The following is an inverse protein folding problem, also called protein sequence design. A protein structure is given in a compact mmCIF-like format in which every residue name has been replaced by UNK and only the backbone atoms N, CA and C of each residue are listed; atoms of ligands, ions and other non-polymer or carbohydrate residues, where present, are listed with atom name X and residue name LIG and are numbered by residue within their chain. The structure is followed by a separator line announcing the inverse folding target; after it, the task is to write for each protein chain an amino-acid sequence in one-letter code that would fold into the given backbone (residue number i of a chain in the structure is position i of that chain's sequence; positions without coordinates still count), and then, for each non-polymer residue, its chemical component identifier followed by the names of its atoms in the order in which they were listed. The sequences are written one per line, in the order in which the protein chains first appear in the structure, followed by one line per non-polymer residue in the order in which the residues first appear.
data_IF_863039685673
#
_entry.id   IF_863039685673
#
_cell.length_a   1.000
_cell.length_b   1.000
_cell.length_c   1.000
_cell.angle_alpha   90.00
_cell.angle_beta   90.00
_cell.angle_gamma   90.00
#
_symmetry.space_group_name_H-M   'P 1'
#
loop_
_entity.id
_entity.type
_entity.pdbx_description
1 polymer ?
#
# COMPACT_ATOMS: atom_id res chain seq x y z
N UNK A 1 20.17 6.62 -9.30
CA UNK A 1 18.55 7.37 -10.46
C UNK A 1 17.82 6.57 -9.92
N UNK A 2 16.21 7.68 -9.69
CA UNK A 2 15.56 6.90 -9.69
C UNK A 2 14.77 5.64 -10.22
N UNK A 3 14.25 4.64 -9.64
CA UNK A 3 13.64 3.77 -10.70
C UNK A 3 12.29 3.89 -10.70
N UNK A 4 12.10 3.67 -11.94
CA UNK A 4 10.40 3.64 -12.62
C UNK A 4 10.09 2.06 -12.97
N UNK A 5 8.81 1.79 -12.63
CA UNK A 5 8.09 0.61 -12.89
C UNK A 5 7.75 0.35 -14.49
N UNK A 6 7.95 -0.29 -15.27
CA UNK A 6 6.85 -0.15 -16.43
C UNK A 6 6.31 -1.03 -16.73
N UNK A 7 5.15 -1.26 -17.33
CA UNK A 7 4.12 -2.74 -17.20
C UNK A 7 3.31 -2.40 -17.99
N UNK A 8 3.46 -3.21 -19.28
CA UNK A 8 2.74 -3.19 -20.61
C UNK A 8 3.15 -4.65 -21.38
N UNK A 9 2.70 -5.36 -22.13
CA UNK A 9 2.22 -5.92 -22.43
C UNK A 9 3.38 -6.08 -24.03
N UNK A 10 3.50 -5.08 -24.19
CA UNK A 10 4.34 -4.74 -25.86
C UNK A 10 5.72 -4.38 -25.77
N UNK A 11 6.69 -5.34 -25.55
CA UNK A 11 7.75 -5.40 -25.77
C UNK A 11 8.49 -4.37 -26.95
N UNK A 12 8.05 -4.23 -27.59
CA UNK A 12 8.36 -3.10 -28.33
C UNK A 12 8.48 -1.60 -27.31
N UNK A 13 7.27 -1.26 -26.15
CA UNK A 13 6.95 -0.23 -26.25
C UNK A 13 8.04 -0.27 -24.99
N UNK A 14 7.80 -1.18 -24.13
CA UNK A 14 8.66 -1.29 -23.33
C UNK A 14 9.98 -1.03 -23.58
N UNK A 15 10.74 -1.63 -24.46
CA UNK A 15 12.12 -1.01 -24.80
C UNK A 15 12.19 0.08 -25.40
N UNK A 16 11.15 0.83 -25.58
CA UNK A 16 10.87 2.54 -25.98
C UNK A 16 11.16 3.30 -24.69
N UNK A 17 10.60 2.47 -24.04
CA UNK A 17 10.17 3.57 -22.53
C UNK A 17 11.54 3.47 -22.22
N UNK A 18 12.05 2.33 -22.19
CA UNK A 18 13.76 2.72 -20.57
C UNK A 18 14.36 3.27 -22.38
N UNK A 19 14.83 2.81 -23.12
CA UNK A 19 15.54 3.97 -24.55
C UNK A 19 15.87 4.98 -23.72
N UNK A 20 14.00 5.66 -23.89
CA UNK A 20 14.00 7.32 -23.65
C UNK A 20 13.79 8.12 -22.49
N UNK A 21 13.77 6.97 -21.25
CA UNK A 21 14.20 7.32 -19.82
C UNK A 21 15.30 7.18 -19.62
N UNK A 22 16.16 6.55 -19.78
CA UNK A 22 17.69 6.02 -19.46
C UNK A 22 18.91 6.66 -19.10
N UNK A 23 18.83 8.17 -19.44
CA UNK A 23 18.94 9.63 -19.31
C UNK A 23 19.22 9.53 -17.67
N UNK A 24 17.91 9.76 -17.35
CA UNK A 24 17.39 9.97 -15.91
C UNK A 24 16.76 9.14 -15.00
N UNK A 25 16.16 7.91 -15.07
CA UNK A 25 15.70 7.20 -14.88
C UNK A 25 16.29 5.35 -14.29
N UNK A 26 16.26 4.99 -13.96
CA UNK A 26 16.74 3.30 -13.84
C UNK A 26 15.08 2.86 -14.21
N UNK A 27 14.79 2.22 -15.46
CA UNK A 27 14.22 1.20 -15.27
C UNK A 27 13.59 0.16 -15.16
N UNK A 28 12.84 -0.82 -14.54
CA UNK A 28 12.47 -2.24 -14.49
C UNK A 28 11.16 -2.42 -15.10
N UNK A 29 11.11 -3.67 -15.97
CA UNK A 29 9.89 -3.51 -16.61
C UNK A 29 9.64 -5.21 -16.92
N UNK A 30 8.23 -5.13 -17.23
CA UNK A 30 7.77 -6.32 -17.31
C UNK A 30 6.04 -6.51 -18.08
N UNK A 31 6.08 -7.40 -18.84
CA UNK A 31 5.02 -7.65 -19.08
C UNK A 31 4.13 -8.63 -18.79
N UNK A 32 4.61 -8.98 -17.70
CA UNK A 32 3.44 -10.04 -16.62
C UNK A 32 2.60 -8.78 -15.89
N UNK A 33 1.48 -8.66 -15.58
CA UNK A 33 0.72 -8.31 -14.48
C UNK A 33 0.77 -8.50 -13.20
N UNK A 34 0.97 -9.88 -13.30
CA UNK A 34 0.79 -11.05 -11.81
C UNK A 34 2.51 -10.27 -11.30
N UNK A 35 3.02 -10.06 -11.98
CA UNK A 35 5.21 -10.16 -11.54
C UNK A 35 4.85 -8.31 -11.29
N UNK A 36 3.83 -7.60 -11.46
CA UNK A 36 4.62 -5.82 -11.43
C UNK A 36 4.27 -5.52 -10.03
N UNK A 37 3.79 -6.17 -9.27
CA UNK A 37 3.34 -6.04 -7.78
C UNK A 37 4.53 -6.55 -6.73
N UNK A 38 4.71 -7.62 -7.12
CA UNK A 38 6.32 -8.23 -6.67
C UNK A 38 7.55 -7.21 -6.98
N UNK A 39 7.68 -7.25 -8.51
CA UNK A 39 8.76 -6.13 -8.62
C UNK A 39 8.85 -5.00 -7.91
N UNK A 40 7.86 -4.45 -7.66
CA UNK A 40 7.41 -2.96 -7.14
C UNK A 40 7.45 -3.31 -5.35
N UNK A 41 7.53 -4.33 -4.59
CA UNK A 41 7.82 -4.10 -3.20
C UNK A 41 9.36 -4.94 -3.55
N UNK A 42 10.35 -5.29 -4.50
CA UNK A 42 11.16 -5.79 -4.26
C UNK A 42 12.03 -4.63 -4.56
N UNK A 43 12.18 -3.67 -5.71
CA UNK A 43 12.45 -3.18 -6.33
C UNK A 43 12.42 -1.65 -5.89
N UNK A 44 11.12 -1.35 -4.91
CA UNK A 44 10.75 -0.06 -4.68
C UNK A 44 10.86 1.05 -6.06
N UNK A 45 10.19 1.17 -6.57
CA UNK A 45 10.32 1.76 -7.51
C UNK A 45 9.36 3.58 -7.39
N UNK A 46 9.87 4.38 -7.90
CA UNK A 46 9.25 5.92 -7.35
C UNK A 46 8.48 6.25 -8.17
N UNK A 47 8.03 5.46 -9.61
CA UNK A 47 6.71 5.81 -9.94
C UNK A 47 6.24 4.52 -11.23
N UNK A 48 5.33 4.02 -11.48
CA UNK A 48 4.82 3.55 -12.30
C UNK A 48 4.19 3.62 -13.36
N UNK A 49 4.65 3.45 -14.58
CA UNK A 49 4.11 3.66 -15.87
C UNK A 49 3.47 1.93 -16.31
N UNK A 50 1.91 2.11 -16.00
CA UNK A 50 0.94 0.95 -16.48
C UNK A 50 0.14 1.39 -17.77
N UNK A 51 0.41 0.21 -18.51
CA UNK A 51 -1.10 -0.05 -19.59
C UNK A 51 -1.98 -0.68 -19.40
N UNK A 52 -3.61 0.17 -19.50
CA UNK A 52 -4.40 -0.64 -19.36
C UNK A 52 -5.03 -1.75 -20.12
N UNK A 53 -4.55 -1.77 -21.18
CA UNK A 53 -5.02 -3.40 -21.80
C UNK A 53 -3.76 -3.97 -22.00
N UNK A 54 -4.09 -4.80 -20.83
CA UNK A 54 -3.15 -6.07 -21.14
C UNK A 54 -4.11 -7.41 -20.75
N UNK A 55 -3.22 -8.26 -22.06
CA UNK A 55 -4.06 -10.01 -21.50
C UNK A 55 -4.20 -10.16 -20.41
N UNK A 56 -4.81 -11.01 -20.02
CA UNK A 56 -5.23 -12.19 -18.61
C UNK A 56 -5.19 -11.30 -17.21
N UNK A 57 -5.13 -10.16 -17.16
CA UNK A 57 -5.12 -8.81 -15.85
C UNK A 57 -5.39 -7.57 -16.66
N UNK A 58 -6.27 -6.79 -16.25
CA UNK A 58 -6.52 -5.61 -16.90
C UNK A 58 -5.70 -4.49 -15.70
N UNK A 59 -4.81 -3.35 -16.16
CA UNK A 59 -4.49 -2.43 -15.45
C UNK A 59 -5.30 -1.81 -14.39
N UNK A 60 -6.27 -1.50 -14.69
CA UNK A 60 -7.25 -1.26 -13.59
C UNK A 60 -7.45 -2.10 -12.58
N UNK A 61 -7.43 -3.67 -12.64
CA UNK A 61 -7.36 -4.61 -10.97
C UNK A 61 -5.78 -4.22 -10.90
N UNK A 62 -5.17 -3.78 -11.28
CA UNK A 62 -3.43 -4.00 -11.05
C UNK A 62 -3.22 -2.12 -10.47
N UNK A 63 -4.20 -1.63 -11.04
CA UNK A 63 -3.95 -0.26 -10.16
C UNK A 63 -4.73 -0.16 -8.95
N UNK A 64 -5.94 -1.10 -9.02
CA UNK A 64 -6.24 -0.92 -7.51
C UNK A 64 -5.37 -2.12 -6.43
N UNK A 65 -4.61 -3.50 -6.73
CA UNK A 65 -4.07 -3.70 -5.92
C UNK A 65 -2.57 -2.94 -5.45
N UNK A 66 -2.09 -2.13 -6.44
CA UNK A 66 -1.49 -1.25 -5.96
C UNK A 66 -2.12 -0.08 -4.71
N UNK A 67 -3.02 0.45 -5.09
CA UNK A 67 -3.41 0.90 -4.26
C UNK A 67 -3.87 0.42 -2.58
N UNK A 68 -4.17 -1.23 -2.43
CA UNK A 68 -4.59 -1.70 -1.26
C UNK A 68 -3.63 -1.93 -0.37
N UNK A 69 -2.15 -2.30 -1.03
CA UNK A 69 -0.76 -2.11 -0.08
C UNK A 69 -0.54 -0.77 0.27
N UNK A 70 -0.29 -0.28 1.56
CA UNK A 70 0.37 1.00 1.96
C UNK A 70 1.89 1.29 1.41
N UNK A 71 2.71 0.42 0.96
CA UNK A 71 4.12 0.93 0.26
C UNK A 71 3.27 1.42 -1.29
N UNK A 72 2.92 0.52 -2.09
CA UNK A 72 2.44 0.42 -3.52
C UNK A 72 1.59 1.73 -4.05
N UNK A 73 0.54 1.97 -2.82
CA UNK A 73 -1.08 3.20 -2.89
C UNK A 73 0.56 4.34 -2.74
N UNK A 74 1.05 4.99 -2.13
CA UNK A 74 2.18 6.15 -2.45
C UNK A 74 3.10 5.78 -3.76
N UNK A 75 3.25 5.02 -4.63
CA UNK A 75 3.36 5.47 -5.82
C UNK A 75 2.72 5.81 -6.51
N UNK A 76 3.46 7.03 -7.30
CA UNK A 76 2.32 7.45 -8.62
C UNK A 76 2.61 6.89 -9.45
N UNK A 77 0.97 6.52 -10.27
CA UNK A 77 0.94 5.34 -11.30
C UNK A 77 0.63 6.76 -12.14
N UNK A 78 1.19 6.63 -13.60
CA UNK A 78 0.68 7.28 -14.98
C UNK A 78 0.13 6.06 -15.49
N UNK A 79 -0.72 6.25 -16.16
CA UNK A 79 -1.27 5.72 -17.19
C UNK A 79 -0.87 5.59 -18.59
N UNK A 80 -0.38 4.62 -19.30
CA UNK A 80 -0.28 4.76 -20.37
C UNK A 80 -0.70 3.61 -21.57
N UNK A 81 -1.76 4.41 -22.33
CA UNK A 81 -2.81 3.41 -23.00
C UNK A 81 -3.07 3.80 -24.88
N UNK A 82 -3.47 3.16 -25.46
CA UNK A 82 -3.90 3.02 -26.81
C UNK A 82 -5.55 3.52 -26.78
N UNK A 83 -6.12 3.63 -25.31
CA UNK A 83 -7.44 4.18 -25.75
C UNK A 83 -7.31 5.76 -25.08
N UNK A 84 -8.75 6.07 -25.59
CA UNK A 84 -8.91 7.87 -25.21
C UNK A 84 -8.67 8.03 -24.16
N UNK A 85 -8.21 8.69 -23.50
CA UNK A 85 -7.75 9.39 -21.69
C UNK A 85 -8.60 9.55 -21.82
N UNK A 86 -10.00 10.55 -21.82
CA UNK A 86 -11.48 10.76 -21.67
C UNK A 86 -12.29 9.72 -21.04
N UNK A 87 -11.89 8.55 -21.50
CA UNK A 87 -13.40 7.57 -21.35
C UNK A 87 -12.99 7.39 -19.46
N UNK A 88 -11.75 6.98 -19.16
CA UNK A 88 -11.03 6.03 -18.01
C UNK A 88 -10.67 7.37 -16.74
N UNK A 89 -10.47 8.56 -17.22
CA UNK A 89 -9.96 9.25 -16.28
C UNK A 89 -10.41 9.48 -15.11
N UNK A 90 -11.27 9.72 -14.88
CA UNK A 90 -11.95 9.98 -13.26
C UNK A 90 -11.84 8.81 -12.70
N UNK A 91 -12.37 7.56 -12.88
CA UNK A 91 -12.18 6.07 -12.78
C UNK A 91 -10.86 5.87 -12.19
N UNK A 92 -9.76 6.32 -13.11
CA UNK A 92 -8.15 5.90 -12.99
C UNK A 92 -7.98 6.86 -12.02
N UNK A 93 -8.14 7.92 -11.89
CA UNK A 93 -8.24 9.02 -10.78
C UNK A 93 -8.52 8.45 -9.13
N UNK A 94 -9.54 8.37 -8.98
CA UNK A 94 -10.53 7.38 -8.10
C UNK A 94 -9.58 6.34 -7.65
N UNK A 95 -8.45 5.49 -8.54
CA UNK A 95 -7.87 4.48 -8.33
C UNK A 95 -6.48 5.08 -8.11
N UNK A 96 -6.46 6.12 -8.23
CA UNK A 96 -4.67 6.85 -7.53
C UNK A 96 -3.54 7.16 -8.87
N UNK A 97 -4.38 6.87 -9.90
CA UNK A 97 -3.38 7.64 -10.91
C UNK A 97 -3.55 8.62 -10.83
N UNK A 98 -2.14 9.24 -11.44
CA UNK A 98 -1.58 10.68 -10.78
C UNK A 98 -1.56 11.48 -12.74
N UNK A 99 -1.64 10.49 -13.72
CA UNK A 99 -1.44 11.28 -15.09
C UNK A 99 -2.02 10.01 -16.11
N UNK A 100 -1.97 10.23 -17.40
CA UNK A 100 -2.37 9.65 -18.58
C UNK A 100 -1.64 10.04 -20.09
N UNK A 101 -0.86 8.88 -20.36
CA UNK A 101 -0.21 9.58 -22.01
C UNK A 101 -1.54 8.41 -22.62
N UNK A 102 -1.40 9.16 -23.80
CA UNK A 102 -2.13 8.25 -25.03
C UNK A 102 -0.78 7.73 -25.71
N UNK A 103 -1.12 6.35 -26.54
CA UNK A 103 0.16 5.94 -27.30
C UNK A 103 -0.47 6.15 -28.56
N UNK A 104 0.59 7.45 -29.57
CA UNK A 104 2.25 7.38 -28.93
C UNK A 104 2.55 8.42 -27.95
N UNK A 105 3.42 7.96 -27.13
CA UNK A 105 3.85 8.58 -25.99
C UNK A 105 4.76 10.22 -26.51
N UNK A 106 4.21 11.53 -25.90
CA UNK A 106 4.85 12.12 -25.38
C UNK A 106 6.09 12.35 -24.63
N UNK A 107 7.05 12.04 -25.06
CA UNK A 107 8.34 11.51 -24.06
C UNK A 107 8.28 12.85 -23.16
N UNK A 108 8.76 13.81 -23.52
CA UNK A 108 9.00 15.06 -23.26
C UNK A 108 7.49 15.46 -22.36
N UNK A 109 6.59 15.93 -22.50
CA UNK A 109 5.42 15.89 -21.48
C UNK A 109 5.71 14.69 -20.15
N UNK A 110 6.02 13.28 -20.70
CA UNK A 110 6.19 11.76 -19.53
C UNK A 110 7.21 12.77 -18.85
N UNK A 111 8.26 12.59 -19.32
CA UNK A 111 9.88 13.28 -18.09
C UNK A 111 9.06 14.46 -16.99
N UNK A 112 8.96 15.32 -17.55
CA UNK A 112 8.44 16.71 -17.33
C UNK A 112 7.44 16.19 -15.92
N UNK A 113 5.90 15.65 -16.11
CA UNK A 113 5.24 15.22 -15.45
C UNK A 113 5.96 14.15 -14.36
N UNK A 114 7.06 13.22 -14.58
CA UNK A 114 7.65 12.04 -13.77
C UNK A 114 8.17 12.98 -12.49
N UNK A 115 9.17 14.23 -12.68
CA UNK A 115 9.91 15.08 -12.40
C UNK A 115 8.79 15.82 -11.28
N UNK A 116 7.85 16.06 -11.74
CA UNK A 116 6.84 16.98 -10.62
C UNK A 116 6.45 16.18 -9.70
N UNK A 117 6.04 15.21 -10.14
CA UNK A 117 5.20 14.23 -9.01
C UNK A 117 6.48 13.50 -8.11
N UNK A 118 7.72 13.50 -8.36
CA UNK A 118 9.28 12.87 -7.62
C UNK A 118 9.53 13.73 -6.83
N UNK A 119 9.55 14.91 -7.15
CA UNK A 119 9.78 16.60 -6.53
C UNK A 119 8.74 16.44 -5.32
N UNK A 120 7.43 16.20 -5.24
CA UNK A 120 6.63 16.67 -4.49
C UNK A 120 6.61 15.25 -3.27
N UNK A 121 6.88 14.25 -3.60
CA UNK A 121 6.57 12.76 -3.25
C UNK A 121 7.93 12.54 -2.31
N UNK A 122 8.13 11.97 -1.18
CA UNK A 122 8.85 11.76 -0.41
C UNK A 122 9.10 10.38 -0.66
N UNK A 123 9.92 9.84 -0.71
CA UNK A 123 10.70 8.26 -0.36
C UNK A 123 9.70 7.45 0.63
N UNK A 124 9.08 6.54 0.64
CA UNK A 124 8.73 5.22 1.56
C UNK A 124 9.85 4.86 2.55
N UNK A 125 9.50 4.88 3.68
CA UNK A 125 10.50 5.26 4.76
C UNK A 125 10.42 3.85 5.87
N UNK A 126 9.17 3.50 5.62
CA UNK A 126 8.73 2.04 6.13
C UNK A 126 9.31 0.85 6.14
N UNK A 127 9.25 0.17 7.71
CA UNK A 127 10.51 -0.85 7.53
C UNK A 127 8.88 -2.20 7.26
N UNK A 128 7.97 -2.44 7.04
CA UNK A 128 6.93 -3.30 6.95
C UNK A 128 5.72 -2.87 5.90
N UNK A 129 5.84 -3.46 4.60
CA UNK A 129 4.21 -3.34 3.90
C UNK A 129 3.15 -3.12 5.26
N UNK A 130 1.91 -2.57 4.52
CA UNK A 130 0.53 -2.25 5.22
C UNK A 130 -0.32 -2.40 4.32
N UNK A 131 -1.36 -3.45 4.33
CA UNK A 131 -2.45 -4.07 4.08
C UNK A 131 -3.65 -3.68 4.09
N UNK A 132 -4.39 -2.90 3.64
CA UNK A 132 -5.61 -2.92 3.87
C UNK A 132 -6.84 -3.77 4.01
N UNK A 133 -7.18 -4.47 5.23
CA UNK A 133 -7.37 -5.74 6.00
C UNK A 133 -8.26 -5.18 6.98
N UNK A 134 -9.46 -5.70 7.05
CA UNK A 134 -10.40 -6.32 8.01
C UNK A 134 -10.55 -7.41 8.80
N UNK A 135 -9.38 -7.47 10.10
CA UNK A 135 -9.66 -8.72 10.78
C UNK A 135 -10.21 -8.54 12.12
N UNK A 136 -10.95 -9.21 12.70
CA UNK A 136 -11.71 -9.24 14.03
C UNK A 136 -10.48 -9.43 15.10
N UNK A 137 -9.71 -8.77 15.87
CA UNK A 137 -9.02 -9.05 16.62
C UNK A 137 -9.61 -8.53 18.07
N UNK A 138 -9.09 -9.87 19.06
CA UNK A 138 -9.69 -9.26 20.48
C UNK A 138 -8.65 -8.50 21.23
N UNK A 139 -8.47 -7.64 22.03
CA UNK A 139 -7.07 -7.58 22.84
C UNK A 139 -7.50 -7.38 24.24
N UNK A 140 -6.76 -7.61 25.36
CA UNK A 140 -6.75 -7.83 26.25
C UNK A 140 -6.11 -7.24 27.51
N UNK A 141 -5.86 -7.08 28.16
CA UNK A 141 -5.36 -5.79 29.29
C UNK A 141 -5.73 -4.71 29.92
N UNK A 142 -5.22 -3.74 30.35
CA UNK A 142 -5.65 -2.93 31.36
C UNK A 142 -5.49 -1.44 30.09
N UNK A 143 -6.80 -1.06 30.81
CA UNK A 143 -6.90 0.92 30.42
C UNK A 143 -5.72 1.94 31.20
N UNK A 144 -5.66 3.20 30.48
CA UNK A 144 -5.71 4.31 31.63
C UNK A 144 -5.72 4.13 33.07
N UNK A 145 -6.92 3.79 33.33
CA UNK A 145 -7.80 3.57 34.31
C UNK A 145 -7.83 2.14 35.14
N UNK A 146 -6.33 1.60 35.02
CA UNK A 146 -5.65 0.20 35.43
C UNK A 146 -6.97 -0.32 35.65
N UNK A 147 -8.18 -0.46 34.63
CA UNK A 147 -9.12 -1.22 34.98
C UNK A 147 -9.12 -2.75 33.61
N UNK A 148 -8.91 -3.38 33.60
CA UNK A 148 -9.42 -4.98 33.17
C UNK A 148 -9.78 -5.04 31.91
N UNK A 149 -9.67 -5.37 30.94
CA UNK A 149 -10.49 -4.65 29.49
C UNK A 149 -10.36 -6.45 28.23
N UNK A 150 -11.13 -6.69 27.94
CA UNK A 150 -11.51 -7.35 27.12
C UNK A 150 -12.32 -6.92 25.47
N UNK A 151 -11.48 -6.71 24.51
CA UNK A 151 -12.40 -5.71 23.41
C UNK A 151 -11.97 -6.53 22.24
N UNK A 152 -12.91 -6.88 21.58
CA UNK A 152 -13.21 -6.86 20.01
C UNK A 152 -12.93 -5.92 19.35
N UNK A 153 -12.07 -5.24 18.07
CA UNK A 153 -12.02 -4.18 17.34
C UNK A 153 -11.89 -5.15 16.10
N UNK A 154 -12.46 -4.41 14.73
CA UNK A 154 -11.78 -4.54 13.28
C UNK A 154 -10.66 -4.02 13.06
N UNK A 155 -9.57 -4.16 12.61
CA UNK A 155 -8.49 -3.67 11.99
C UNK A 155 -8.71 -2.70 10.68
N UNK A 156 -8.24 -1.53 10.90
CA UNK A 156 -8.29 -0.71 8.99
C UNK A 156 -7.23 -0.90 8.39
N UNK A 157 -6.26 -1.32 8.93
CA UNK A 157 -5.24 -2.18 8.03
C UNK A 157 -3.83 -2.89 8.79
N UNK A 158 -3.50 -3.95 8.25
CA UNK A 158 -2.25 -4.69 8.89
C UNK A 158 -0.70 -4.63 8.43
N UNK A 159 0.40 -5.23 9.12
CA UNK A 159 1.47 -5.69 8.95
C UNK A 159 2.70 -6.49 9.49
N UNK A 160 3.29 -6.76 8.84
CA UNK A 160 4.39 -7.89 9.69
C UNK A 160 4.57 -7.30 11.07
N UNK A 161 5.13 -5.94 11.49
CA UNK A 161 5.08 -5.25 12.48
C UNK A 161 3.84 -4.73 13.62
N UNK A 162 2.65 -4.93 12.99
CA UNK A 162 1.51 -4.39 13.93
C UNK A 162 0.27 -4.20 13.26
N UNK A 163 -0.73 -3.29 13.59
CA UNK A 163 -2.16 -2.87 12.88
C UNK A 163 -2.96 -2.10 13.30
N UNK A 164 -3.82 -1.12 12.76
CA UNK A 164 -4.12 0.30 13.41
C UNK A 164 -5.73 -0.42 13.13
N UNK A 165 -6.04 0.06 14.64
CA UNK A 165 -7.81 -0.03 15.24
C UNK A 165 -7.96 0.92 15.80
N UNK A 166 -9.73 1.26 15.80
CA UNK A 166 -10.33 1.85 16.21
C UNK A 166 -11.16 1.60 17.54
N UNK A 167 -11.19 1.61 18.88
CA UNK A 167 -11.32 1.33 19.90
C UNK A 167 -12.09 2.54 20.66
N UNK A 168 -13.35 2.54 22.04
CA UNK A 168 -13.30 3.21 22.07
C UNK A 168 -13.72 3.36 23.94
N UNK A 169 -11.85 3.15 24.20
CA UNK A 169 -10.93 3.10 25.32
C UNK A 169 -9.99 3.51 25.42
N UNK A 170 -9.32 4.28 26.25
CA UNK A 170 -8.38 5.11 26.65
C UNK A 170 -7.24 4.31 27.31
N UNK A 171 -6.17 4.04 26.29
CA UNK A 171 -5.02 3.27 26.38
C UNK A 171 -4.00 4.06 26.63
N UNK A 172 -3.33 3.55 27.57
CA UNK A 172 -1.79 4.91 27.97
C UNK A 172 -0.79 4.49 27.02
N UNK A 173 -0.01 5.07 26.65
CA UNK A 173 1.40 4.86 25.38
C UNK A 173 2.27 3.65 26.39
N UNK A 174 2.62 3.26 24.97
CA UNK A 174 3.67 1.63 25.91
C UNK A 174 3.18 0.65 26.79
N UNK A 175 2.11 0.53 27.32
CA UNK A 175 1.42 -0.18 28.05
C UNK A 175 1.34 -1.51 26.91
N UNK A 176 1.45 -2.85 27.36
CA UNK A 176 1.17 -4.19 26.54
C UNK A 176 0.11 -4.83 26.95
N UNK A 177 -0.69 -5.28 25.39
CA UNK A 177 -1.64 -6.00 25.55
C UNK A 177 -1.46 -6.99 24.48
N UNK A 178 -2.21 -8.22 24.99
CA UNK A 178 -2.68 -9.15 24.35
C UNK A 178 -3.29 -9.40 23.29
N UNK A 179 -3.15 -10.09 21.92
CA UNK A 179 -3.59 -10.06 20.99
C UNK A 179 -4.07 -11.56 20.71
N UNK A 180 -5.24 -11.55 19.64
CA UNK A 180 -6.16 -12.89 19.31
C UNK A 180 -6.68 -12.61 18.29
N UNK A 181 -6.89 -13.58 17.12
CA UNK A 181 -7.05 -13.59 16.33
C UNK A 181 -8.89 -13.87 16.77
N UNK A 182 -9.92 -13.67 16.46
CA UNK A 182 -11.36 -14.21 16.67
C UNK A 182 -11.74 -14.45 15.40
N UNK A 183 -11.62 -15.97 15.29
CA UNK A 183 -12.14 -16.82 13.96
C UNK A 183 -13.21 -17.30 14.43
N UNK A 184 -13.56 -18.16 13.61
CA UNK A 184 -15.43 -19.06 13.52
C UNK A 184 -15.57 -20.11 14.75
N UNK A 185 -15.42 -19.29 16.08
CA UNK A 185 -15.63 -20.66 16.92
C UNK A 185 -13.94 -20.60 18.05
N UNK A 186 -13.39 -20.10 17.38
CA UNK A 186 -12.07 -20.00 18.50
C UNK A 186 -11.11 -18.87 18.17
N UNK A 187 -10.37 -18.61 19.60
CA UNK A 187 -9.30 -17.62 19.37
C UNK A 187 -7.71 -17.72 19.37
N UNK A 188 -7.24 -17.51 18.54
CA UNK A 188 -5.64 -17.94 18.27
C UNK A 188 -5.13 -16.61 18.73
N UNK A 189 -4.30 -16.94 20.11
CA UNK A 189 -3.28 -16.04 20.55
C UNK A 189 -2.36 -15.58 19.29
N UNK A 190 -2.07 -14.63 18.88
CA UNK A 190 -1.10 -13.95 17.59
C UNK A 190 0.59 -12.68 18.33
N UNK A 191 0.20 -13.31 19.43
CA UNK A 191 1.21 -11.88 20.29
C UNK A 191 0.90 -10.92 21.27
N UNK A 192 1.65 -10.24 21.60
CA UNK A 192 1.87 -9.11 22.20
C UNK A 192 2.13 -7.65 21.53
N UNK A 193 1.44 -6.57 22.23
CA UNK A 193 1.72 -5.22 21.22
C UNK A 193 1.65 -4.12 22.58
N UNK A 194 2.32 -3.08 21.62
CA UNK A 194 1.89 -2.06 22.44
C UNK A 194 1.17 -0.65 21.59
N UNK A 195 1.39 0.05 22.01
CA UNK A 195 0.43 1.59 21.88
C UNK A 195 1.70 2.09 21.16
N UNK A 196 1.69 2.77 19.63
CA UNK A 196 2.98 3.39 18.99
C UNK A 196 2.18 4.99 18.66
N UNK A 197 0.99 4.46 18.50
CA UNK A 197 0.45 5.63 18.12
C UNK A 197 -1.02 6.21 18.39
N UNK A 198 -1.60 7.50 19.07
CA UNK A 198 -3.00 7.93 19.08
C UNK A 198 -3.31 8.44 18.07
N UNK A 199 -4.68 8.44 17.70
CA UNK A 199 -4.80 9.57 16.84
C UNK A 199 -6.36 9.77 17.21
N UNK A 200 -7.04 11.03 17.04
CA UNK A 200 -8.21 11.61 17.47
C UNK A 200 -8.12 11.35 19.00
N UNK A 201 -7.75 12.15 19.93
CA UNK A 201 -7.54 12.27 20.81
C UNK A 201 -9.15 11.85 21.55
N UNK A 202 -9.35 13.22 21.13
CA UNK A 202 -10.71 13.70 22.02
C UNK A 202 -12.47 13.04 21.01
N UNK A 203 -12.37 11.96 20.72
CA UNK A 203 -13.31 11.37 20.16
C UNK A 203 -13.77 10.37 21.29
N UNK A 204 -14.94 9.72 21.04
CA UNK A 204 -15.22 8.81 22.11
C UNK A 204 -14.69 7.03 21.54
N UNK A 205 -14.42 7.39 20.08
CA UNK A 205 -13.76 6.47 19.51
C UNK A 205 -11.99 6.12 19.24
N UNK A 206 -11.57 6.32 19.52
CA UNK A 206 -10.05 6.81 19.08
C UNK A 206 -9.13 5.39 18.48
N UNK A 207 -8.63 6.20 17.41
CA UNK A 207 -7.52 5.45 16.56
C UNK A 207 -6.32 4.94 17.21
N UNK A 208 -5.94 3.90 16.96
CA UNK A 208 -5.26 2.76 17.66
C UNK A 208 -4.01 2.27 17.04
N UNK A 209 -2.75 2.77 16.89
CA UNK A 209 -1.20 2.48 16.09
C UNK A 209 -0.91 1.23 17.05
N UNK A 210 -0.82 -0.47 16.39
CA UNK A 210 -0.30 -0.78 17.44
C UNK A 210 1.08 -1.26 16.86
N UNK A 211 2.21 -1.63 17.62
CA UNK A 211 3.35 -2.27 17.26
C UNK A 211 3.37 -4.03 18.27
N UNK A 212 3.93 -4.90 17.22
CA UNK A 212 4.05 -6.30 17.98
C UNK A 212 5.57 -6.07 18.50
N UNK A 213 5.16 -6.19 19.94
CA UNK A 213 6.30 -6.79 20.99
C UNK A 213 6.80 -7.98 20.97
N UNK A 214 5.90 -9.00 20.72
CA UNK A 214 5.97 -10.39 20.49
C UNK A 214 5.25 -11.18 19.60
N UNK A 215 5.49 -11.74 18.29
CA UNK A 215 4.49 -12.13 17.74
C UNK A 215 4.44 -13.61 17.34
N UNK A 216 3.18 -14.17 17.20
CA UNK A 216 3.24 -15.75 16.97
C UNK A 216 3.15 -16.09 15.50
N UNK A 217 3.44 -17.02 14.63
CA UNK A 217 3.31 -17.45 13.70
C UNK A 217 1.71 -17.50 12.71
N UNK A 218 0.62 -17.51 13.98
CA UNK A 218 -0.40 -17.25 13.27
C UNK A 218 -0.53 -15.90 12.55
N UNK A 219 0.18 -15.11 13.09
CA UNK A 219 -0.39 -13.46 12.50
C UNK A 219 -0.65 -13.72 11.19
N UNK A 220 -1.22 -13.21 10.57
CA UNK A 220 -1.17 -13.47 8.92
C UNK A 220 -0.44 -12.96 7.94
N UNK A 221 0.36 -12.12 8.51
CA UNK A 221 1.69 -11.42 7.34
C UNK A 221 3.03 -11.51 8.31
N UNK A 222 4.11 -12.43 7.81
CA UNK A 222 5.00 -12.54 8.38
C UNK A 222 6.54 -11.78 7.65
N UNK A 223 7.43 -11.56 8.19
CA UNK A 223 8.60 -10.50 7.71
C UNK A 223 8.95 -11.27 6.27
#
# INVERSE_FOLDING_TARGET
MDKILVVDDDDAMRGMIKMRLSDTYETIDTGNPIQALGLALEHKPRAILLDLMMPDCSGFELCQSFHNLSYTARIPIFVVTGESAGKYREYMSNLGAVGYFEKPIDFAKLKSRLASELLTRPSERRAHVRVRMKLIVKLKGTDASQRSFEQLCSTDNVSAGGFLCTLPLDLSPDSSFQVFLAGAGHEHYVGRVRVVRREAPDTAWQRYAFQFTEKTPEWVLQD
#
